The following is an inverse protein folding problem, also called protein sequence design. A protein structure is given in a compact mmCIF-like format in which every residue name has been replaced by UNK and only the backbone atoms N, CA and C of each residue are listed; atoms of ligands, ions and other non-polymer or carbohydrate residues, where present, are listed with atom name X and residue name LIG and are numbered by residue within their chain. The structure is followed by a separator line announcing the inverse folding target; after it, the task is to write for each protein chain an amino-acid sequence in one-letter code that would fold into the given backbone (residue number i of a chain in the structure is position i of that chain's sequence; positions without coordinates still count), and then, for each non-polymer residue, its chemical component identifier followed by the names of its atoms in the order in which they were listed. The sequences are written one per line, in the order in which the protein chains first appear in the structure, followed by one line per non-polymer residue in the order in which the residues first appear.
data_IF_299104359520
#
_entry.id   IF_299104359520
#
_cell.length_a   1.000
_cell.length_b   1.000
_cell.length_c   1.000
_cell.angle_alpha   90.00
_cell.angle_beta   90.00
_cell.angle_gamma   90.00
#
_symmetry.space_group_name_H-M   'P 1'
#
loop_
_entity.id
_entity.type
_entity.pdbx_description
1 polymer ?
#
# COMPACT_ATOMS: atom_id res chain seq x y z
N UNK A 1 -12.88 -28.52 -33.75
CA UNK A 1 -12.08 -28.60 -32.71
C UNK A 1 -10.91 -27.90 -32.11
N UNK A 2 -11.60 -26.87 -30.99
CA UNK A 2 -11.13 -25.94 -30.68
C UNK A 2 -9.17 -25.88 -30.21
N UNK A 3 -8.57 -26.45 -30.94
CA UNK A 3 -6.97 -26.69 -30.52
C UNK A 3 -6.62 -25.24 -30.48
N UNK A 4 -7.28 -25.00 -29.47
CA UNK A 4 -6.35 -23.59 -28.96
C UNK A 4 -4.94 -23.87 -28.07
N UNK A 5 -3.41 -23.34 -28.32
CA UNK A 5 -2.78 -23.68 -27.86
C UNK A 5 -2.14 -23.77 -26.49
N UNK A 6 -3.12 -23.19 -25.76
CA UNK A 6 -3.28 -23.14 -24.07
C UNK A 6 -4.68 -23.61 -23.87
N UNK A 7 -4.80 -24.80 -22.37
CA UNK A 7 -6.04 -24.98 -22.00
C UNK A 7 -6.92 -23.83 -21.63
N UNK A 8 -8.22 -24.21 -21.67
CA UNK A 8 -9.56 -23.43 -21.69
C UNK A 8 -10.30 -23.21 -22.89
N UNK A 9 -11.84 -23.09 -22.53
CA UNK A 9 -12.66 -22.84 -23.47
C UNK A 9 -13.30 -21.34 -23.57
N UNK A 10 -13.02 -20.04 -22.92
CA UNK A 10 -13.29 -19.18 -22.63
C UNK A 10 -12.63 -18.18 -24.04
N UNK A 11 -13.29 -17.06 -24.39
CA UNK A 11 -12.91 -16.05 -25.05
C UNK A 11 -11.36 -15.63 -25.07
N UNK A 12 -10.62 -15.75 -23.93
CA UNK A 12 -9.19 -15.68 -24.02
C UNK A 12 -8.34 -16.92 -24.83
N UNK A 13 -8.78 -18.14 -24.44
CA UNK A 13 -8.09 -19.41 -24.57
C UNK A 13 -6.76 -18.97 -25.69
N UNK A 14 -6.88 -18.44 -26.76
CA UNK A 14 -5.91 -18.32 -27.88
C UNK A 14 -4.59 -17.50 -27.19
N UNK A 15 -4.53 -16.47 -25.84
CA UNK A 15 -3.70 -16.33 -25.15
C UNK A 15 -3.24 -17.82 -24.20
N UNK A 16 -1.47 -17.20 -23.92
CA UNK A 16 -1.27 -17.28 -22.90
C UNK A 16 -1.87 -17.54 -21.79
N UNK A 17 -1.76 -18.32 -20.62
CA UNK A 17 -2.36 -18.16 -19.38
C UNK A 17 -1.68 -16.93 -18.43
N UNK A 18 -0.72 -16.28 -18.90
CA UNK A 18 0.04 -15.10 -18.17
C UNK A 18 -0.53 -13.86 -18.80
N UNK A 19 -1.35 -13.90 -20.10
CA UNK A 19 -1.80 -12.81 -20.12
C UNK A 19 -3.02 -12.69 -20.49
N UNK A 20 -3.84 -13.76 -19.70
CA UNK A 20 -5.32 -13.35 -19.51
C UNK A 20 -5.52 -12.57 -18.80
N UNK A 21 -6.79 -11.88 -18.97
CA UNK A 21 -7.50 -11.06 -17.72
C UNK A 21 -7.05 -11.24 -16.58
N UNK A 22 -7.58 -13.00 -16.24
CA UNK A 22 -7.80 -13.39 -15.04
C UNK A 22 -6.21 -13.24 -14.39
N UNK A 23 -5.41 -13.48 -14.76
CA UNK A 23 -3.97 -13.42 -14.66
C UNK A 23 -3.13 -11.64 -14.11
N UNK A 24 -3.65 -11.05 -15.69
CA UNK A 24 -3.15 -9.49 -15.55
C UNK A 24 -3.83 -9.05 -14.59
N UNK A 25 -5.47 -9.46 -13.95
CA UNK A 25 -6.02 -8.41 -13.40
C UNK A 25 -6.66 -9.56 -12.29
N UNK A 26 -6.87 -10.43 -12.27
CA UNK A 26 -7.38 -11.55 -10.73
C UNK A 26 -7.13 -11.44 -9.90
N UNK A 27 -7.23 -11.60 -8.95
CA UNK A 27 -7.30 -12.08 -7.37
C UNK A 27 -6.16 -12.38 -7.05
N UNK A 28 -4.80 -11.95 -7.48
CA UNK A 28 -3.43 -12.69 -7.42
C UNK A 28 -2.40 -11.66 -7.95
N UNK A 29 -2.45 -10.31 -8.18
CA UNK A 29 -1.47 -9.41 -8.85
C UNK A 29 -1.24 -8.63 -7.95
N UNK A 30 -1.30 -9.44 -6.86
CA UNK A 30 -0.35 -8.90 -5.29
C UNK A 30 0.72 -10.35 -5.19
N UNK A 31 2.00 -10.32 -5.96
CA UNK A 31 2.84 -10.61 -5.17
C UNK A 31 4.46 -10.24 -5.47
N UNK A 32 4.16 -9.05 -6.39
CA UNK A 32 5.49 -8.62 -6.85
C UNK A 32 5.74 -7.38 -6.52
N UNK A 33 4.32 -6.51 -6.07
CA UNK A 33 4.16 -4.83 -5.53
C UNK A 33 4.76 -5.69 -4.16
N UNK A 34 6.17 -4.89 -3.80
CA UNK A 34 6.42 -4.74 -2.29
C UNK A 34 5.50 -3.58 -2.35
N UNK A 35 4.72 -3.27 -1.61
CA UNK A 35 4.09 -1.80 -1.16
C UNK A 35 5.03 -1.64 -0.54
N UNK A 36 6.04 -0.84 -0.70
CA UNK A 36 6.55 1.20 -0.46
C UNK A 36 6.90 1.31 1.12
N UNK A 37 6.98 0.11 1.62
CA UNK A 37 7.84 0.16 2.94
C UNK A 37 9.54 0.19 2.65
N UNK A 38 10.44 1.18 2.88
CA UNK A 38 11.95 0.85 2.87
C UNK A 38 11.81 -0.21 3.81
N UNK A 39 12.32 -1.41 4.10
CA UNK A 39 12.90 -2.49 5.07
C UNK A 39 13.89 -2.14 5.97
N UNK A 40 14.44 -0.59 5.13
CA UNK A 40 15.61 -0.23 6.33
C UNK A 40 15.80 0.94 7.12
N UNK A 41 15.14 0.82 7.89
CA UNK A 41 15.79 1.86 8.89
C UNK A 41 15.92 0.90 9.73
N UNK A 42 17.03 0.77 10.89
CA UNK A 42 17.84 0.30 11.94
C UNK A 42 16.64 0.96 13.10
N UNK A 43 16.65 0.17 14.31
CA UNK A 43 15.86 0.50 15.06
C UNK A 43 16.19 1.64 16.11
N UNK A 44 17.46 1.78 15.80
CA UNK A 44 18.09 3.40 16.22
C UNK A 44 16.66 4.55 15.39
N UNK A 45 17.23 4.33 14.48
CA UNK A 45 16.50 5.56 13.37
C UNK A 45 15.59 5.24 13.26
N UNK A 46 14.97 4.24 13.20
CA UNK A 46 13.14 4.42 13.29
C UNK A 46 12.82 5.28 14.66
N UNK A 47 13.62 4.47 15.85
CA UNK A 47 13.67 5.51 17.22
C UNK A 47 13.48 7.08 17.52
N UNK A 48 14.54 7.39 16.30
CA UNK A 48 14.53 8.60 16.58
C UNK A 48 13.50 9.27 15.64
N UNK A 49 13.18 8.74 14.37
CA UNK A 49 11.71 9.68 13.74
C UNK A 49 10.62 9.70 14.25
N UNK A 50 10.36 8.44 15.06
CA UNK A 50 9.23 8.93 16.27
C UNK A 50 9.38 9.45 16.85
N UNK A 51 10.25 9.74 17.76
CA UNK A 51 10.45 10.66 18.86
C UNK A 51 10.61 12.13 18.43
N UNK A 52 10.72 12.14 16.98
CA UNK A 52 10.62 14.21 16.82
C UNK A 52 9.33 13.95 15.81
N UNK A 53 8.82 13.14 15.27
CA UNK A 53 7.44 12.95 15.43
C UNK A 53 6.40 12.97 15.89
N UNK A 54 6.71 12.72 17.57
CA UNK A 54 6.04 12.62 19.11
C UNK A 54 6.17 14.10 19.49
N UNK A 55 7.05 15.01 18.99
CA UNK A 55 7.38 15.87 19.28
C UNK A 55 6.83 16.72 18.51
N UNK A 56 6.72 16.87 17.76
CA UNK A 56 5.49 18.03 16.79
C UNK A 56 4.36 17.48 16.54
N UNK A 57 3.62 16.31 16.90
CA UNK A 57 2.45 15.74 17.32
C UNK A 57 1.91 16.67 18.88
N UNK A 58 3.15 16.57 19.53
CA UNK A 58 2.71 17.17 20.96
C UNK A 58 2.51 18.87 21.00
N UNK A 59 3.03 19.52 19.80
CA UNK A 59 3.35 20.90 19.63
C UNK A 59 2.19 21.48 18.95
N UNK A 60 1.52 20.36 18.22
CA UNK A 60 0.32 20.69 17.18
C UNK A 60 -0.74 20.11 18.25
N UNK A 61 -0.38 19.56 18.94
CA UNK A 61 -1.73 19.22 20.27
C UNK A 61 -1.90 20.41 20.84
N UNK A 62 -0.44 21.05 21.15
CA UNK A 62 -1.02 22.60 22.59
C UNK A 62 -1.49 23.31 21.75
N UNK A 63 -1.67 23.67 20.09
CA UNK A 63 -1.77 25.21 19.49
C UNK A 63 -3.56 24.72 19.44
N UNK A 64 -3.91 23.55 19.32
CA UNK A 64 -5.05 23.13 19.15
C UNK A 64 -6.17 23.38 20.41
N UNK A 65 -5.06 23.08 21.43
CA UNK A 65 -6.11 23.05 23.05
C UNK A 65 -5.80 24.49 23.29
N UNK A 66 -5.30 25.42 22.75
CA UNK A 66 -5.38 26.88 22.88
C UNK A 66 -6.11 27.20 21.80
N UNK A 67 -6.07 26.93 21.07
CA UNK A 67 -7.27 27.58 20.37
C UNK A 67 -8.77 26.97 20.33
N UNK A 68 -8.80 25.91 21.47
CA UNK A 68 -10.03 25.50 21.61
C UNK A 68 -10.36 26.45 22.98
N UNK A 69 -9.39 26.73 23.58
CA UNK A 69 -9.66 27.38 24.73
C UNK A 69 -10.17 28.90 25.06
N UNK A 70 -9.46 29.59 23.82
CA UNK A 70 -9.89 31.17 23.24
C UNK A 70 -11.35 31.03 22.41
N UNK A 71 -12.02 29.40 22.07
CA UNK A 71 -13.33 29.39 21.29
C UNK A 71 -14.15 29.05 22.29
N UNK A 72 -13.68 28.45 23.88
CA UNK A 72 -14.38 27.95 24.59
C UNK A 72 -14.67 28.98 25.83
N UNK A 73 -13.75 30.20 25.39
CA UNK A 73 -14.03 31.11 26.35
C UNK A 73 -14.67 32.38 26.65
#
# INVERSE_FOLDING_TARGET
MWWGRYPGHGPFSYLPPWERPGWVYGRGVCWWYPYGYPAYRTKEEEIAALKDEQRDLQARLREIEERLKELEG
#
